data_IF_714080722197
#
_entry.id   IF_714080722197
#
_cell.length_a   1.000
_cell.length_b   1.000
_cell.length_c   1.000
_cell.angle_alpha   90.00
_cell.angle_beta   90.00
_cell.angle_gamma   90.00
#
_symmetry.space_group_name_H-M   'P 1'
#
loop_
_entity.id
_entity.type
_entity.pdbx_description
1 polymer ?
#
# COMPACT_ATOMS: atom_id res chain seq x y z
N UNK A 1 0.73 -12.49 -29.44
CA UNK A 1 -0.30 -12.67 -29.35
C UNK A 1 -0.43 -11.19 -29.16
N UNK A 2 -1.16 -10.56 -28.40
CA UNK A 2 -1.45 -9.60 -27.31
C UNK A 2 -0.89 -9.03 -26.34
N UNK A 3 -0.05 -10.04 -26.00
CA UNK A 3 0.93 -10.29 -24.91
C UNK A 3 2.46 -9.14 -24.71
N UNK A 4 2.58 -8.03 -24.13
CA UNK A 4 4.29 -7.86 -23.99
C UNK A 4 4.61 -8.50 -22.87
N UNK A 5 5.21 -9.56 -22.58
CA UNK A 5 6.04 -9.69 -21.58
C UNK A 5 7.49 -8.96 -21.09
N UNK A 6 7.54 -8.26 -19.51
CA UNK A 6 9.05 -8.13 -19.29
C UNK A 6 8.48 -7.24 -17.92
N UNK A 7 9.87 -7.52 -16.84
CA UNK A 7 9.72 -7.04 -15.58
C UNK A 7 9.51 -5.49 -15.11
N UNK A 8 8.28 -5.27 -14.56
CA UNK A 8 8.15 -3.48 -14.20
C UNK A 8 7.13 -2.80 -15.53
N UNK A 9 7.11 -3.60 -16.54
CA UNK A 9 6.11 -3.50 -17.85
C UNK A 9 4.96 -3.08 -17.49
N UNK A 10 4.19 -3.91 -16.43
CA UNK A 10 2.95 -3.63 -15.76
C UNK A 10 3.11 -2.80 -14.89
N UNK A 11 4.01 -3.06 -13.77
CA UNK A 11 4.25 -2.61 -12.25
C UNK A 11 5.26 -1.64 -12.90
N UNK A 12 5.45 -0.89 -12.75
CA UNK A 12 4.99 0.61 -13.64
C UNK A 12 4.72 0.77 -14.88
N UNK A 13 6.37 0.38 -15.37
CA UNK A 13 7.50 1.46 -16.26
C UNK A 13 5.84 1.67 -17.44
N UNK A 14 4.76 0.48 -17.76
CA UNK A 14 4.53 1.42 -19.24
C UNK A 14 3.44 2.65 -18.57
N UNK A 15 2.70 2.15 -17.61
CA UNK A 15 1.67 3.68 -17.23
C UNK A 15 2.70 4.79 -16.98
N UNK A 16 3.38 4.96 -16.15
CA UNK A 16 4.76 6.22 -16.89
C UNK A 16 5.17 6.41 -18.20
N UNK A 17 5.26 5.60 -18.98
CA UNK A 17 5.14 5.83 -20.19
C UNK A 17 3.94 6.62 -21.12
N UNK A 18 3.00 6.18 -20.59
CA UNK A 18 1.80 6.41 -21.29
C UNK A 18 1.35 7.92 -20.77
N UNK A 19 1.60 7.92 -19.25
CA UNK A 19 0.82 9.65 -18.77
C UNK A 19 2.40 10.59 -19.31
N UNK A 20 3.86 9.94 -19.52
CA UNK A 20 4.75 11.15 -19.56
C UNK A 20 4.89 11.21 -21.11
N UNK A 21 4.06 10.32 -22.23
CA UNK A 21 4.15 10.96 -23.61
C UNK A 21 3.07 11.69 -24.17
N UNK A 22 1.84 11.34 -23.08
CA UNK A 22 0.48 12.88 -23.28
C UNK A 22 0.76 13.96 -22.50
N UNK A 23 1.39 14.01 -21.58
CA UNK A 23 2.28 15.45 -21.00
C UNK A 23 3.16 15.76 -21.89
N UNK A 24 4.01 15.38 -22.65
CA UNK A 24 5.28 15.98 -23.71
C UNK A 24 4.41 16.73 -24.82
N UNK A 25 3.46 15.62 -25.35
CA UNK A 25 3.13 16.09 -26.61
C UNK A 25 2.19 17.37 -26.25
N UNK A 26 1.09 16.82 -24.79
CA UNK A 26 0.41 18.22 -24.56
C UNK A 26 1.17 19.36 -23.95
N UNK A 27 2.56 19.50 -23.93
CA UNK A 27 3.05 20.40 -23.13
C UNK A 27 3.88 21.01 -24.48
N UNK A 28 4.41 20.57 -25.52
CA UNK A 28 4.57 21.47 -26.71
C UNK A 28 3.66 22.00 -27.40
N UNK A 29 2.14 21.84 -27.07
CA UNK A 29 1.03 22.62 -27.78
C UNK A 29 0.84 23.12 -26.73
N UNK A 30 1.10 23.56 -25.75
CA UNK A 30 0.61 24.25 -24.16
C UNK A 30 -0.96 24.10 -24.02
N UNK A 31 -1.02 23.28 -24.01
CA UNK A 31 -2.35 21.97 -24.35
C UNK A 31 -3.09 21.62 -22.80
N UNK A 32 -2.30 21.95 -21.71
CA UNK A 32 -2.80 21.43 -20.31
C UNK A 32 -3.82 21.83 -19.39
N UNK A 33 -4.61 21.76 -18.96
CA UNK A 33 -6.00 22.64 -18.79
C UNK A 33 -5.21 23.26 -17.41
N UNK A 34 -4.15 22.20 -16.16
CA UNK A 34 -3.47 22.93 -15.12
C UNK A 34 -2.27 22.62 -15.27
N UNK A 35 -1.30 23.33 -14.69
CA UNK A 35 0.08 22.99 -14.67
C UNK A 35 0.05 21.27 -13.70
N UNK A 36 0.97 20.66 -14.59
CA UNK A 36 1.32 19.20 -13.90
C UNK A 36 2.31 19.20 -13.61
N UNK A 37 2.79 18.87 -12.13
CA UNK A 37 4.33 18.40 -11.96
C UNK A 37 4.14 16.57 -12.13
N UNK A 38 5.17 16.08 -12.78
CA UNK A 38 5.74 14.73 -12.93
C UNK A 38 6.75 14.20 -11.72
N UNK A 39 6.22 13.48 -10.76
CA UNK A 39 7.11 12.85 -10.26
C UNK A 39 7.49 11.23 -10.33
N UNK A 40 8.79 10.99 -10.51
CA UNK A 40 8.63 9.09 -10.20
C UNK A 40 9.43 9.18 -9.11
N UNK A 41 9.52 8.26 -8.39
CA UNK A 41 10.17 7.92 -7.05
C UNK A 41 10.81 6.44 -7.47
N UNK A 42 11.95 5.92 -6.56
CA UNK A 42 12.66 5.01 -6.26
C UNK A 42 12.22 3.71 -5.80
N UNK A 43 11.89 4.03 -4.32
CA UNK A 43 11.37 3.34 -3.37
C UNK A 43 9.84 2.84 -3.29
N UNK A 44 8.74 2.90 -4.06
CA UNK A 44 7.34 2.63 -3.68
C UNK A 44 7.47 1.37 -3.63
N UNK A 45 8.53 -0.02 -3.80
CA UNK A 45 8.22 -1.09 -3.28
C UNK A 45 8.53 -1.17 -2.06
N UNK A 46 9.43 -0.63 -1.53
CA UNK A 46 10.16 -0.18 0.00
C UNK A 46 9.26 0.25 0.82
N UNK A 47 8.14 0.77 0.55
CA UNK A 47 7.15 1.92 1.54
C UNK A 47 7.70 3.11 1.06
N UNK A 48 8.09 3.42 0.04
CA UNK A 48 8.94 5.28 -0.10
C UNK A 48 8.98 6.06 1.37
N UNK A 49 9.93 5.55 1.89
CA UNK A 49 10.12 6.27 3.05
C UNK A 49 11.07 7.40 2.60
N UNK A 50 12.14 7.09 1.96
CA UNK A 50 12.69 8.62 1.68
C UNK A 50 11.62 9.41 0.66
N UNK A 51 10.87 8.91 -0.30
CA UNK A 51 10.27 9.72 -1.03
C UNK A 51 8.98 10.45 -0.46
N UNK A 52 8.47 9.82 0.43
CA UNK A 52 6.97 10.15 1.05
C UNK A 52 6.94 11.77 1.56
N UNK A 53 8.07 12.43 1.87
CA UNK A 53 8.17 13.69 2.20
C UNK A 53 8.29 14.71 1.28
N UNK A 54 9.02 14.18 0.04
CA UNK A 54 8.32 14.72 -1.74
C UNK A 54 7.22 14.85 -2.02
N UNK A 55 6.28 13.40 -2.02
CA UNK A 55 5.29 13.08 -2.58
C UNK A 55 4.25 13.89 -1.63
N UNK A 56 4.44 14.34 -0.27
CA UNK A 56 3.40 14.85 0.32
C UNK A 56 3.94 16.45 0.08
N UNK A 57 4.93 16.69 0.03
CA UNK A 57 5.33 18.75 -0.63
C UNK A 57 4.79 18.80 -1.69
N UNK A 58 4.58 18.05 -2.93
CA UNK A 58 3.87 18.32 -3.87
C UNK A 58 2.49 18.40 -4.03
N UNK A 59 1.86 17.39 -2.92
CA UNK A 59 0.69 17.03 -2.80
C UNK A 59 -0.12 18.61 -1.34
N UNK A 60 0.78 19.20 -1.40
CA UNK A 60 0.11 20.46 -0.51
C UNK A 60 -0.62 21.12 -1.51
N UNK A 61 -0.14 21.66 -2.72
CA UNK A 61 0.01 22.61 -3.44
C UNK A 61 -0.91 21.47 -4.89
N UNK A 62 -1.30 20.41 -4.99
CA UNK A 62 -1.75 19.85 -5.95
C UNK A 62 -3.74 20.06 -5.79
N UNK A 63 -3.69 20.28 -6.83
CA UNK A 63 -5.79 20.03 -6.39
C UNK A 63 -6.51 18.30 -7.05
N UNK A 64 -5.41 18.02 -7.85
CA UNK A 64 -6.06 15.92 -8.24
C UNK A 64 -4.08 15.73 -7.92
N UNK A 65 -4.22 14.26 -7.94
CA UNK A 65 -3.68 13.04 -7.82
C UNK A 65 -4.00 12.11 -9.11
N UNK A 66 -2.81 11.74 -9.65
CA UNK A 66 -3.30 10.88 -10.70
C UNK A 66 -1.80 9.94 -10.56
N UNK A 67 -2.18 8.77 -10.19
CA UNK A 67 -0.91 7.66 -10.29
C UNK A 67 -0.82 6.32 -11.37
N UNK A 68 0.16 6.36 -11.72
CA UNK A 68 0.29 5.47 -12.88
C UNK A 68 0.19 3.81 -12.57
N UNK A 69 -0.06 3.42 -11.38
CA UNK A 69 -0.27 2.24 -11.15
C UNK A 69 -1.01 1.00 -12.04
N UNK A 70 -0.66 0.12 -11.95
CA UNK A 70 -1.20 -1.05 -12.74
C UNK A 70 -2.35 -0.64 -12.87
N UNK A 71 -3.49 -1.06 -14.34
CA UNK A 71 -4.39 -0.99 -14.05
C UNK A 71 -5.20 -1.83 -13.19
N UNK A 72 -6.30 -2.28 -12.56
CA UNK A 72 -6.54 -3.25 -12.59
C UNK A 72 -7.03 -4.11 -13.24
N UNK A 73 -6.73 -5.61 -13.30
CA UNK A 73 -7.01 -6.56 -14.46
C UNK A 73 -8.44 -6.85 -14.48
N UNK A 74 -9.22 -7.63 -15.41
CA UNK A 74 -10.45 -7.51 -16.36
C UNK A 74 -11.12 -6.43 -16.57
N UNK A 75 -10.17 -6.00 -17.53
CA UNK A 75 -10.73 -4.41 -18.34
C UNK A 75 -10.40 -3.37 -18.02
N UNK A 76 -9.04 -3.20 -16.97
CA UNK A 76 -8.47 -2.03 -16.69
C UNK A 76 -8.59 -1.13 -16.05
N UNK A 77 -9.79 -1.50 -15.22
CA UNK A 77 -10.14 -0.61 -14.04
C UNK A 77 -8.91 0.24 -13.38
N UNK A 78 -9.59 1.56 -12.82
CA UNK A 78 -8.54 2.25 -12.22
C UNK A 78 -9.02 2.00 -10.62
N UNK A 79 -8.44 2.55 -10.15
CA UNK A 79 -8.15 2.51 -8.15
C UNK A 79 -8.52 3.88 -7.57
N UNK A 80 -9.94 3.88 -6.84
CA UNK A 80 -9.98 4.94 -6.13
C UNK A 80 -10.45 4.93 -4.38
N UNK A 81 -9.96 3.43 -3.96
CA UNK A 81 -10.08 3.24 -2.46
C UNK A 81 -8.45 1.85 -2.40
N UNK A 82 -7.72 2.35 -1.32
CA UNK A 82 -6.64 1.15 -0.73
C UNK A 82 -7.04 1.27 0.22
N UNK A 83 -6.21 -0.30 1.25
CA UNK A 83 -6.15 0.04 2.40
C UNK A 83 -4.99 0.50 2.66
N UNK A 84 -4.99 1.15 4.01
CA UNK A 84 -4.16 1.76 4.77
C UNK A 84 -2.87 0.55 4.98
N UNK A 85 -1.84 0.92 5.43
CA UNK A 85 -0.59 -0.56 5.22
C UNK A 85 0.45 -0.04 6.62
N UNK A 86 0.45 -0.92 7.49
CA UNK A 86 1.33 -0.80 8.59
C UNK A 86 1.65 -1.94 9.06
N UNK A 87 2.59 -1.63 9.89
CA UNK A 87 3.75 -2.90 10.78
C UNK A 87 4.03 -2.89 12.30
N UNK A 88 3.72 -3.59 12.84
CA UNK A 88 4.29 -3.83 14.13
C UNK A 88 5.76 -4.86 14.20
N UNK A 89 6.10 -4.21 15.03
CA UNK A 89 7.81 -5.17 15.37
C UNK A 89 7.65 -5.18 16.73
N UNK A 90 7.17 -6.20 17.24
CA UNK A 90 6.65 -7.17 19.05
C UNK A 90 8.48 -7.54 19.11
N UNK A 91 8.84 -7.16 20.21
CA UNK A 91 10.04 -7.80 21.33
C UNK A 91 9.45 -8.00 21.82
N UNK A 92 9.88 -9.31 22.82
CA UNK A 92 9.80 -10.00 23.84
C UNK A 92 11.13 -10.05 24.69
N UNK A 93 11.44 -9.66 26.49
CA UNK A 93 12.23 -10.08 27.09
C UNK A 93 12.03 -10.39 28.05
N UNK A 94 12.73 -11.90 28.07
CA UNK A 94 12.08 -12.72 29.31
C UNK A 94 13.70 -13.06 30.42
N UNK A 95 13.91 -13.98 30.71
CA UNK A 95 15.33 -14.26 31.44
C UNK A 95 15.52 -15.64 31.02
N UNK A 96 16.98 -16.01 30.62
CA UNK A 96 17.62 -16.91 30.32
C UNK A 96 17.63 -18.10 31.62
N UNK A 97 17.88 -18.97 31.64
CA UNK A 97 18.24 -20.41 32.63
C UNK A 97 18.30 -21.19 32.10
N UNK A 98 19.25 -22.79 32.61
CA UNK A 98 19.34 -24.25 31.92
C UNK A 98 17.90 -24.64 32.06
N UNK A 99 17.43 -25.18 31.38
CA UNK A 99 15.93 -25.84 30.97
C UNK A 99 15.69 -27.08 31.76
N UNK A 100 17.06 -27.74 32.62
CA UNK A 100 16.76 -28.48 33.28
C UNK A 100 17.30 -28.81 34.57
N UNK A 101 17.75 -27.45 34.94
CA UNK A 101 18.44 -27.41 36.37
C UNK A 101 17.88 -26.39 37.27
N UNK A 102 17.10 -25.21 36.51
CA UNK A 102 16.59 -24.34 37.12
C UNK A 102 15.63 -23.27 35.93
N UNK A 103 14.92 -24.36 35.64
CA UNK A 103 13.78 -23.78 34.88
C UNK A 103 13.11 -22.51 35.53
N UNK A 104 12.77 -22.99 37.01
CA UNK A 104 11.88 -22.23 37.70
C UNK A 104 12.11 -21.00 37.81
N UNK A 105 13.30 -20.74 37.44
CA UNK A 105 14.08 -19.35 37.37
C UNK A 105 14.01 -19.14 36.15
N UNK A 106 14.16 -18.81 35.08
CA UNK A 106 13.91 -18.71 33.58
C UNK A 106 12.27 -17.94 33.83
N UNK A 107 12.90 -17.19 32.33
CA UNK A 107 10.91 -16.89 31.88
C UNK A 107 10.99 -16.20 30.23
N UNK A 108 10.07 -17.40 30.07
CA UNK A 108 10.58 -18.23 28.23
C UNK A 108 9.93 -16.84 28.11
N UNK A 109 10.68 -16.38 26.78
CA UNK A 109 10.00 -15.05 25.72
C UNK A 109 9.33 -15.94 24.69
N UNK A 110 9.69 -17.11 23.86
CA UNK A 110 8.92 -17.62 23.18
C UNK A 110 7.58 -18.06 23.69
N UNK A 111 7.32 -18.68 24.84
CA UNK A 111 6.03 -18.61 25.66
C UNK A 111 5.39 -17.44 25.25
N UNK A 112 5.74 -16.43 26.43
CA UNK A 112 5.14 -14.97 26.14
C UNK A 112 4.94 -14.58 24.93
N UNK A 113 5.77 -14.73 23.76
CA UNK A 113 5.28 -14.11 22.60
C UNK A 113 3.94 -15.37 21.73
N UNK A 114 3.97 -16.29 22.20
CA UNK A 114 3.07 -17.58 21.67
C UNK A 114 1.72 -16.69 22.62
N UNK A 115 1.58 -16.00 23.59
CA UNK A 115 0.53 -15.04 24.11
C UNK A 115 0.08 -14.30 23.37
N UNK A 116 1.01 -13.29 22.96
CA UNK A 116 1.20 -12.16 22.14
C UNK A 116 0.63 -12.50 20.96
N UNK A 117 1.17 -13.55 19.92
CA UNK A 117 1.00 -13.50 18.84
C UNK A 117 -0.99 -14.36 18.32
N UNK A 118 -0.94 -15.20 19.53
CA UNK A 118 -2.54 -14.80 19.65
C UNK A 118 -3.79 -14.17 19.83
N UNK A 119 -3.18 -12.98 20.87
CA UNK A 119 -3.98 -12.01 21.34
C UNK A 119 -3.91 -10.74 19.79
N UNK A 120 -2.69 -10.83 18.75
CA UNK A 120 -2.63 -9.92 17.91
C UNK A 120 -3.43 -10.35 16.37
N UNK A 121 -3.43 -11.81 16.48
CA UNK A 121 -4.22 -12.66 15.29
C UNK A 121 -5.47 -12.37 15.21
N UNK A 122 -6.16 -12.49 16.42
CA UNK A 122 -7.12 -12.00 17.04
C UNK A 122 -7.97 -10.49 16.99
N UNK A 123 -6.98 -9.64 16.68
CA UNK A 123 -7.93 -8.37 16.47
C UNK A 123 -8.21 -7.92 14.64
N UNK A 124 -7.67 -9.48 14.02
CA UNK A 124 -8.65 -9.39 12.56
C UNK A 124 -9.94 -9.30 12.64
N UNK A 125 -10.37 -8.47 11.47
CA UNK A 125 -11.87 -8.24 11.52
C UNK A 125 -12.04 -8.25 9.99
N UNK A 126 -12.33 -9.56 9.71
CA UNK A 126 -12.73 -9.54 8.36
C UNK A 126 -14.34 -8.81 7.95
N UNK A 127 -15.38 -8.36 8.66
CA UNK A 127 -16.74 -7.62 8.39
C UNK A 127 -15.94 -6.49 8.58
N UNK A 128 -15.07 -5.96 9.12
CA UNK A 128 -14.72 -4.21 9.06
C UNK A 128 -13.21 -4.54 7.96
N UNK A 129 -12.72 -5.30 7.15
CA UNK A 129 -11.67 -5.15 6.54
C UNK A 129 -10.29 -4.96 7.30
N UNK A 130 -10.48 -5.14 8.22
CA UNK A 130 -9.07 -5.33 9.41
C UNK A 130 -8.44 -6.68 9.00
N UNK A 131 -7.36 -6.57 8.78
CA UNK A 131 -6.35 -7.79 8.96
C UNK A 131 -5.16 -7.59 9.66
N UNK A 132 -4.76 -8.49 10.27
CA UNK A 132 -3.63 -8.31 11.53
C UNK A 132 -2.81 -10.21 11.19
N UNK A 133 -1.82 -9.95 10.56
CA UNK A 133 -0.65 -11.23 10.27
C UNK A 133 0.47 -11.40 10.98
N UNK A 134 0.97 -12.02 11.61
CA UNK A 134 2.19 -12.38 11.50
C UNK A 134 2.99 -13.04 11.05
N UNK A 135 4.04 -12.12 10.06
CA UNK A 135 4.41 -12.42 8.82
C UNK A 135 5.56 -13.00 9.08
N UNK A 136 6.38 -12.88 10.66
CA UNK A 136 7.60 -13.98 11.12
C UNK A 136 8.02 -14.06 12.51
N UNK A 137 9.00 -14.70 12.93
CA UNK A 137 9.54 -15.03 13.94
C UNK A 137 10.71 -15.61 14.33
N UNK A 138 11.20 -15.28 15.54
CA UNK A 138 12.48 -15.24 15.97
C UNK A 138 12.72 -15.49 17.20
N UNK A 139 13.36 -16.56 17.47
CA UNK A 139 13.75 -16.71 18.88
C UNK A 139 14.31 -17.59 20.00
N UNK A 140 15.35 -17.40 21.09
CA UNK A 140 15.45 -18.44 21.54
C UNK A 140 17.74 -18.28 20.70
N UNK A 141 18.23 -19.08 21.88
CA UNK A 141 19.59 -19.48 21.38
C UNK A 141 20.07 -20.86 21.05
N UNK A 142 19.52 -22.13 21.96
CA UNK A 142 19.74 -23.09 22.08
C UNK A 142 18.94 -24.06 22.80
N UNK A 143 18.42 -25.31 22.67
CA UNK A 143 17.30 -26.21 23.26
C UNK A 143 16.81 -26.04 24.32
N UNK A 144 18.56 -26.39 25.00
CA UNK A 144 18.34 -26.47 26.50
C UNK A 144 18.69 -25.19 27.54
N UNK A 145 17.99 -24.15 27.17
CA UNK A 145 18.08 -22.64 27.97
C UNK A 145 16.86 -22.28 27.33
N UNK A 146 16.18 -21.69 28.83
CA UNK A 146 15.08 -21.39 28.75
C UNK A 146 15.23 -19.58 27.96
N UNK A 147 14.53 -19.45 26.87
CA UNK A 147 14.44 -18.62 25.43
C UNK A 147 14.62 -16.82 26.18
N UNK A 148 15.27 -15.93 26.88
CA UNK A 148 15.57 -14.80 27.20
C UNK A 148 14.24 -13.54 26.15
N UNK A 149 14.67 -14.00 24.80
CA UNK A 149 14.41 -13.08 23.96
C UNK A 149 13.62 -13.73 22.14
N UNK A 150 12.41 -13.03 22.02
CA UNK A 150 11.90 -13.44 20.99
C UNK A 150 11.35 -12.09 20.23
N UNK A 151 11.22 -12.53 18.97
CA UNK A 151 10.95 -11.08 18.28
C UNK A 151 10.05 -11.35 16.97
N UNK A 152 8.83 -10.46 16.82
CA UNK A 152 8.10 -10.93 15.63
C UNK A 152 7.92 -9.43 14.60
N UNK A 153 7.33 -9.71 13.35
CA UNK A 153 6.95 -8.96 12.92
C UNK A 153 5.97 -9.13 11.88
N UNK A 154 4.67 -8.19 12.42
CA UNK A 154 2.98 -8.59 12.13
C UNK A 154 2.60 -7.54 11.51
N UNK A 155 2.24 -7.55 9.79
CA UNK A 155 1.60 -6.85 8.92
C UNK A 155 0.03 -6.61 9.62
N UNK A 156 -0.30 -5.46 8.90
CA UNK A 156 -1.52 -5.23 9.34
C UNK A 156 -2.01 -3.85 8.12
N UNK A 157 -3.33 -4.64 7.70
CA UNK A 157 -4.31 -3.52 6.83
C UNK A 157 -5.56 -2.76 7.48
N UNK A 158 -6.09 -1.90 6.96
CA UNK A 158 -6.42 -0.82 7.62
C UNK A 158 -7.77 -0.17 6.37
N UNK A 159 -8.96 -0.39 6.47
CA UNK A 159 -9.81 0.23 5.02
C UNK A 159 -10.17 1.18 5.56
N UNK A 160 -9.82 2.43 6.65
CA UNK A 160 -10.07 3.34 7.29
C UNK A 160 -8.93 4.17 8.33
N UNK A 161 -9.53 5.58 8.52
CA UNK A 161 -8.69 5.99 9.54
C UNK A 161 -8.82 5.46 10.81
N UNK A 162 -10.08 5.81 11.31
CA UNK A 162 -10.90 4.75 12.06
C UNK A 162 -10.37 3.61 13.23
N UNK A 163 -10.71 2.92 11.89
CA UNK A 163 -10.11 1.36 12.12
C UNK A 163 -8.64 1.63 12.88
N UNK A 164 -7.85 2.36 11.85
CA UNK A 164 -6.01 2.82 11.91
C UNK A 164 -5.81 3.50 13.41
N UNK A 165 -6.64 3.97 14.24
CA UNK A 165 -6.11 4.54 15.13
C UNK A 165 -6.72 3.36 16.36
N UNK A 166 -8.12 2.70 16.44
CA UNK A 166 -8.39 1.72 17.33
C UNK A 166 -7.48 0.35 16.91
N UNK A 167 -6.81 0.47 16.06
CA UNK A 167 -5.89 -0.97 15.83
C UNK A 167 -4.78 -0.19 16.41
N UNK A 168 -4.42 0.76 15.95
CA UNK A 168 -2.90 1.14 16.72
C UNK A 168 -3.05 1.18 18.36
N UNK A 169 -4.13 1.67 18.72
CA UNK A 169 -4.22 1.88 20.66
C UNK A 169 -3.94 0.47 20.95
N UNK A 170 -5.36 -0.59 20.65
CA UNK A 170 -4.89 -1.92 20.64
C UNK A 170 -3.47 -2.53 20.67
N UNK A 171 -3.49 -2.26 19.73
CA UNK A 171 -1.12 -2.73 19.98
C UNK A 171 -0.30 -2.33 20.71
N UNK A 172 -0.61 -0.62 21.23
CA UNK A 172 0.18 -0.22 22.13
C UNK A 172 -0.35 -0.89 23.52
N UNK A 173 -1.24 -1.07 23.45
CA UNK A 173 -2.40 -1.64 24.75
C UNK A 173 -1.55 -2.84 25.57
N UNK A 174 -0.88 -3.45 24.40
CA UNK A 174 -0.35 -5.10 24.82
C UNK A 174 0.52 -5.01 26.09
N UNK A 175 0.27 -5.67 26.81
CA UNK A 175 0.86 -5.87 28.29
C UNK A 175 1.38 -7.40 28.45
N UNK A 176 2.41 -7.79 29.00
CA UNK A 176 2.93 -9.38 29.53
C UNK A 176 1.93 -10.46 30.14
N UNK A 177 1.68 -11.36 29.51
CA UNK A 177 0.83 -12.07 30.64
C UNK A 177 1.74 -12.93 31.44
N UNK A 178 2.75 -13.18 31.50
CA UNK A 178 4.12 -13.65 32.50
C UNK A 178 4.40 -13.14 33.30
N UNK A 179 4.80 -13.28 34.56
CA UNK A 179 5.51 -12.22 35.67
C UNK A 179 6.57 -11.80 35.04
N UNK A 180 7.57 -10.53 35.25
CA UNK A 180 9.14 -10.40 35.49
C UNK A 180 9.33 -10.48 33.32
N UNK A 181 8.03 -9.60 32.59
CA UNK A 181 8.58 -9.60 31.36
C UNK A 181 8.46 -8.43 30.72
N UNK A 182 9.25 -8.26 29.66
CA UNK A 182 9.10 -6.56 28.87
C UNK A 182 8.97 -7.42 27.84
N UNK A 183 7.89 -6.13 27.55
CA UNK A 183 7.34 -6.11 25.70
C UNK A 183 8.00 -4.26 24.92
N UNK A 184 8.50 -4.72 23.84
CA UNK A 184 9.16 -3.68 23.15
C UNK A 184 7.96 -3.56 22.32
N UNK A 185 7.08 -2.32 21.82
CA UNK A 185 6.53 -2.08 20.98
C UNK A 185 6.44 -1.03 19.94
N UNK A 186 7.05 -1.52 18.76
CA UNK A 186 7.17 -0.57 17.60
C UNK A 186 6.15 -0.69 16.43
N UNK A 187 5.12 0.45 16.68
CA UNK A 187 4.01 0.29 15.56
C UNK A 187 4.16 1.35 14.46
N UNK A 188 4.21 1.49 13.42
CA UNK A 188 3.96 1.84 11.89
C UNK A 188 3.11 2.06 11.34
N UNK A 189 2.28 3.00 11.26
CA UNK A 189 1.28 3.10 9.74
C UNK A 189 2.05 3.69 8.85
N UNK A 190 2.56 2.87 7.93
CA UNK A 190 3.73 3.40 6.53
C UNK A 190 2.81 4.57 5.23
N UNK A 191 1.41 3.69 5.06
CA UNK A 191 0.38 4.32 4.44
C UNK A 191 -0.83 4.48 4.87
N UNK A 192 -1.36 5.69 4.83
CA UNK A 192 -2.75 6.19 4.97
C UNK A 192 -3.62 5.02 4.49
N UNK A 193 -5.02 4.94 4.72
CA UNK A 193 -6.04 4.33 3.98
C UNK A 193 -6.12 5.64 3.05
N UNK A 194 -6.48 5.35 1.87
CA UNK A 194 -7.02 5.98 0.74
C UNK A 194 -8.40 5.13 0.82
N UNK A 195 -9.43 6.62 0.99
CA UNK A 195 -11.08 6.60 0.91
C UNK A 195 -11.66 7.33 -0.26
N UNK A 196 -12.63 6.56 -1.07
CA UNK A 196 -13.21 7.14 -1.64
C UNK A 196 -14.13 8.00 -1.31
N UNK A 197 -14.13 9.15 -1.32
CA UNK A 197 -15.11 10.37 -1.38
C UNK A 197 -15.77 10.94 -2.40
N UNK A 198 -16.70 11.81 -2.15
CA UNK A 198 -16.87 12.69 -2.92
C UNK A 198 -16.69 13.56 -4.28
N UNK A 199 -15.12 13.78 -4.11
CA UNK A 199 -14.21 14.54 -4.27
C UNK A 199 -13.72 13.57 -5.07
N UNK A 200 -12.91 12.62 -5.07
CA UNK A 200 -13.05 11.15 -5.41
C UNK A 200 -13.51 10.46 -6.24
N UNK A 201 -15.11 10.99 -6.69
CA UNK A 201 -16.21 10.41 -7.24
C UNK A 201 -16.47 11.37 -7.88
N UNK A 202 -16.23 12.68 -8.10
CA UNK A 202 -15.81 13.51 -8.73
C UNK A 202 -14.63 13.38 -10.05
N UNK A 203 -13.54 13.20 -9.67
CA UNK A 203 -13.00 12.94 -10.41
C UNK A 203 -12.75 12.05 -11.64
N UNK A 204 -13.06 10.45 -10.66
CA UNK A 204 -13.57 9.49 -11.07
C UNK A 204 -14.66 9.80 -12.74
N UNK A 205 -15.84 10.54 -12.17
CA UNK A 205 -16.87 10.82 -13.25
C UNK A 205 -15.54 11.80 -14.53
N UNK A 206 -15.13 12.55 -14.63
CA UNK A 206 -13.85 13.42 -15.47
C UNK A 206 -13.44 12.28 -15.93
N UNK A 207 -12.41 11.43 -15.02
CA UNK A 207 -11.76 10.41 -16.13
C UNK A 207 -12.83 9.58 -16.84
N UNK A 208 -13.40 9.05 -16.32
CA UNK A 208 -14.74 8.03 -17.13
C UNK A 208 -15.07 9.04 -18.44
N UNK A 209 -15.15 10.47 -18.66
CA UNK A 209 -15.54 11.32 -19.50
C UNK A 209 -14.39 10.97 -20.55
N UNK A 210 -13.23 10.93 -20.16
CA UNK A 210 -11.58 10.91 -21.19
C UNK A 210 -11.85 9.96 -21.58
N UNK A 211 -11.90 8.39 -20.52
CA UNK A 211 -12.12 7.37 -21.06
C UNK A 211 -13.11 6.92 -22.29
N UNK A 212 -13.86 7.37 -22.00
CA UNK A 212 -15.08 7.30 -23.29
C UNK A 212 -14.91 8.45 -24.62
N UNK A 213 -14.62 9.25 -24.53
CA UNK A 213 -13.60 10.16 -25.22
C UNK A 213 -11.97 9.30 -26.17
N UNK A 214 -11.67 8.40 -25.35
CA UNK A 214 -10.72 7.45 -26.22
C UNK A 214 -11.19 5.99 -26.75
N UNK A 215 -12.42 5.81 -26.51
CA UNK A 215 -13.22 4.90 -26.89
C UNK A 215 -13.32 3.11 -26.33
N UNK A 216 -13.06 3.75 -24.82
CA UNK A 216 -13.48 2.88 -23.73
C UNK A 216 -13.93 3.34 -22.71
N UNK A 217 -14.51 1.66 -22.01
CA UNK A 217 -15.25 2.41 -20.34
C UNK A 217 -13.96 1.75 -19.63
N UNK A 218 -14.38 3.00 -18.62
CA UNK A 218 -13.10 3.33 -17.35
C UNK A 218 -14.20 2.95 -16.12
N UNK A 219 -14.18 1.91 -15.53
CA UNK A 219 -14.45 1.26 -14.12
C UNK A 219 -13.41 1.85 -13.01
N UNK A 220 -14.29 1.68 -11.81
CA UNK A 220 -13.00 1.79 -10.43
C UNK A 220 -13.09 0.05 -10.28
N UNK A 221 -11.93 -0.08 -9.49
CA UNK A 221 -12.20 -1.45 -8.35
C UNK A 221 -12.61 -1.54 -7.36
N UNK A 222 -13.38 -2.15 -6.51
CA UNK A 222 -13.11 -2.24 -5.04
C UNK A 222 -11.91 -2.22 -4.56
N UNK A 223 -12.31 -1.84 -3.36
CA UNK A 223 -11.19 -1.48 -2.17
C UNK A 223 -9.86 -2.28 -2.44
N UNK A 224 -8.79 -2.04 -2.69
CA UNK A 224 -7.82 -3.09 -3.14
C UNK A 224 -6.68 -3.27 -1.88
N UNK A 225 -6.40 -4.62 -1.15
CA UNK A 225 -5.56 -4.30 -0.05
C UNK A 225 -4.24 -4.03 0.11
N UNK A 226 -3.70 -3.67 -1.28
CA UNK A 226 -2.46 -3.35 -1.65
C UNK A 226 -2.10 -1.37 -1.30
N UNK A 227 -1.08 -1.29 -0.79
CA UNK A 227 -0.91 0.29 -0.60
C UNK A 227 -0.07 0.55 -1.94
N UNK A 228 -0.54 1.71 -2.45
CA UNK A 228 0.84 2.75 -3.04
C UNK A 228 0.93 4.06 -3.02
N UNK A 229 1.77 5.15 -3.39
CA UNK A 229 2.23 6.46 -3.41
C UNK A 229 0.18 7.17 -3.53
N UNK A 230 -0.39 6.88 -3.94
CA UNK A 230 -1.98 7.18 -3.98
C UNK A 230 -2.27 7.70 -2.34
N UNK A 231 -1.94 6.60 -1.51
CA UNK A 231 -2.21 6.57 0.13
C UNK A 231 -2.17 8.18 0.52
N UNK A 232 -0.63 8.43 0.13
CA UNK A 232 -0.07 9.46 0.81
C UNK A 232 -0.60 11.00 0.67
N UNK A 233 -1.23 11.24 -0.99
CA UNK A 233 -1.75 12.02 -1.87
C UNK A 233 -3.30 12.11 -1.42
N UNK A 234 -3.75 11.34 -1.13
CA UNK A 234 -5.28 11.28 -0.67
C UNK A 234 -4.92 11.54 0.82
N UNK A 235 -4.18 10.84 1.65
CA UNK A 235 -4.29 11.33 3.20
C UNK A 235 -4.00 12.58 3.34
N UNK A 236 -3.84 13.76 2.39
CA UNK A 236 -3.14 14.82 2.60
C UNK A 236 -4.45 15.65 1.76
N UNK A 237 -5.88 14.75 1.94
CA UNK A 237 -7.13 15.47 1.10
C UNK A 237 -7.04 16.00 -0.33
N UNK A 238 -6.28 15.01 -0.82
CA UNK A 238 -6.03 15.36 -2.66
C UNK A 238 -6.95 14.46 -2.98
N UNK A 239 -7.81 15.06 -3.94
CA UNK A 239 -8.05 13.88 -4.87
C UNK A 239 -7.27 13.07 -5.75
N UNK A 240 -7.53 11.91 -5.54
CA UNK A 240 -6.86 10.53 -6.12
C UNK A 240 -7.41 10.15 -7.24
N UNK A 241 -6.55 9.78 -8.15
CA UNK A 241 -7.15 8.22 -8.80
C UNK A 241 -5.39 7.56 -9.02
N UNK A 242 -5.77 6.33 -9.04
CA UNK A 242 -4.75 5.53 -8.93
C UNK A 242 -5.30 4.29 -10.23
N UNK A 243 -4.08 3.38 -10.36
CA UNK A 243 -4.32 2.28 -11.42
C UNK A 243 -4.39 2.63 -12.71
N UNK A 244 -4.23 4.52 -13.43
CA UNK A 244 -4.16 4.58 -14.39
C UNK A 244 -3.54 4.54 -15.31
N UNK A 245 -2.78 3.43 -15.27
CA UNK A 245 -1.46 2.70 -16.13
C UNK A 245 -2.03 1.36 -16.84
N UNK A 246 -1.50 0.76 -17.80
CA UNK A 246 -1.50 -0.51 -18.73
C UNK A 246 -2.53 -1.26 -17.97
N UNK A 247 -2.89 -1.45 -19.22
CA UNK A 247 -3.86 -2.81 -18.54
C UNK A 247 -3.04 -4.39 -18.53
N UNK A 248 -3.16 -5.16 -18.29
CA UNK A 248 -2.46 -6.02 -17.76
C UNK A 248 -2.56 -6.94 -17.02
N UNK A 249 -1.79 -7.86 -16.50
CA UNK A 249 -1.40 -8.90 -15.09
C UNK A 249 -0.39 -9.63 -15.01
N UNK A 250 -0.36 -9.91 -13.59
CA UNK A 250 0.66 -10.99 -13.13
C UNK A 250 1.82 -10.16 -12.98
N UNK A 251 1.45 -8.99 -11.86
CA UNK A 251 2.75 -8.13 -11.19
C UNK A 251 3.52 -9.21 -10.24
N UNK A 252 4.81 -8.64 -10.43
CA UNK A 252 5.49 -9.02 -9.40
C UNK A 252 5.90 -10.72 -9.84
N UNK A 253 5.39 -11.56 -10.84
CA UNK A 253 5.71 -12.46 -11.18
C UNK A 253 6.89 -12.88 -12.61
N UNK A 254 7.13 -13.88 -12.95
CA UNK A 254 7.87 -13.84 -14.01
C UNK A 254 6.93 -13.83 -15.49
N UNK A 255 5.33 -14.16 -14.80
CA UNK A 255 4.21 -13.84 -16.55
C UNK A 255 3.97 -12.06 -16.68
N UNK A 256 4.61 -11.22 -15.59
CA UNK A 256 3.78 -9.98 -15.52
C UNK A 256 4.18 -9.50 -17.09
N UNK A 257 3.07 -9.20 -17.91
CA UNK A 257 2.38 -8.82 -19.51
C UNK A 257 1.82 -7.56 -18.81
N UNK A 258 1.65 -6.36 -20.21
CA UNK A 258 0.98 -6.16 -20.70
C UNK A 258 0.12 -6.02 -21.59
N UNK A 259 -1.17 -5.74 -22.06
CA UNK A 259 -2.07 -5.72 -23.46
C UNK A 259 -1.68 -4.97 -24.12
N UNK A 260 -0.97 -4.95 -25.15
CA UNK A 260 -1.04 -3.97 -26.46
C UNK A 260 -1.67 -3.30 -26.95
N UNK A 261 -2.82 -3.92 -27.32
CA UNK A 261 -4.07 -3.25 -27.98
C UNK A 261 -4.77 -2.53 -27.03
N UNK A 262 -4.36 -2.37 -25.73
CA UNK A 262 -4.97 -1.10 -25.01
C UNK A 262 -3.83 -0.04 -24.68
N UNK A 263 -2.88 -0.18 -25.29
CA UNK A 263 -2.20 1.14 -24.91
C UNK A 263 -2.70 2.48 -25.65
N UNK A 264 -2.87 2.34 -27.06
CA UNK A 264 -3.36 3.73 -27.38
C UNK A 264 -4.39 4.26 -27.54
N UNK A 265 -5.29 3.33 -27.12
CA UNK A 265 -6.75 4.23 -26.07
C UNK A 265 -6.39 4.66 -24.53
N UNK A 266 -5.21 3.79 -23.58
CA UNK A 266 -4.88 4.77 -22.91
C UNK A 266 -3.63 5.58 -23.17
N UNK A 267 -3.25 5.84 -24.07
CA UNK A 267 -2.56 7.23 -24.28
C UNK A 267 -3.41 8.31 -24.65
N UNK A 268 -4.21 8.48 -25.53
CA UNK A 268 -5.52 8.85 -25.54
C UNK A 268 -6.31 9.36 -24.72
N UNK A 269 -6.49 8.55 -23.57
CA UNK A 269 -6.66 8.61 -22.30
C UNK A 269 -6.47 10.00 -21.66
N UNK A 270 -5.45 9.62 -21.39
CA UNK A 270 -4.12 10.39 -20.84
C UNK A 270 -4.09 11.93 -21.91
N UNK A 271 -4.15 12.17 -22.55
CA UNK A 271 -4.02 13.14 -23.54
C UNK A 271 -5.26 13.65 -23.01
N UNK A 272 -6.78 13.53 -23.41
CA UNK A 272 -7.89 14.20 -23.15
C UNK A 272 -8.35 14.30 -21.55
N UNK A 273 -7.63 13.30 -20.50
CA UNK A 273 -7.49 13.60 -19.60
C UNK A 273 -6.96 15.12 -18.97
N UNK A 274 -5.40 14.88 -19.06
CA UNK A 274 -4.75 16.21 -18.52
C UNK A 274 -5.13 17.42 -19.82
N UNK A 275 -5.79 17.42 -20.94
CA UNK A 275 -6.47 18.11 -21.70
C UNK A 275 -7.35 19.20 -21.02
N UNK A 276 -7.84 18.90 -19.84
CA UNK A 276 -9.73 18.98 -19.65
C UNK A 276 -10.05 18.76 -18.35
N UNK A 277 -8.96 18.44 -17.25
CA UNK A 277 -8.90 18.39 -16.21
C UNK A 277 -8.99 19.40 -15.42
N UNK A 278 -9.94 20.71 -15.32
CA UNK A 278 -9.80 21.83 -14.55
C UNK A 278 -11.01 22.30 -13.54
#
# INVERSE_FOLDING_TARGET
GDRLYGPGGYDMKAGIYLALTALRDLAAAGATALPVDFLVVPDEETGSHASRPHIEAFARNARYGLVCEPARANGGKCVTARKGTGMLRLGVKGRAAPAGVQHDKGRSAIREMAHQILALEAMTDYARGVTVSVGTIEGGTATNTVPDRCRCVVDFRLPDLRAADELVDKMQALRPVGPDMELEIDVEVNRPPMVKDQAVEALLARAQASARHAGFTLEDAPMTGGGSDANFTSAMGVPTLDGLGADGDSAHTLHEHILVSTLEARLNFWRHLLAHLA
#
